data_IF_787444128485
#
_entry.id   IF_787444128485
#
_cell.length_a   1.000
_cell.length_b   1.000
_cell.length_c   1.000
_cell.angle_alpha   90.00
_cell.angle_beta   90.00
_cell.angle_gamma   90.00
#
_symmetry.space_group_name_H-M   'P 1'
#
loop_
_entity.id
_entity.type
_entity.pdbx_description
1 polymer ?
#
# COMPACT_ATOMS: atom_id res chain seq x y z
N UNK A 1 -10.72 11.82 15.76
CA UNK A 1 -10.88 11.09 15.04
C UNK A 1 -11.16 12.01 13.71
N UNK A 2 -11.88 12.19 13.06
CA UNK A 2 -11.82 12.46 11.11
C UNK A 2 -11.16 14.02 11.22
N UNK A 3 -10.65 14.62 12.56
CA UNK A 3 -10.42 16.37 11.79
C UNK A 3 -8.94 16.34 10.94
N UNK A 4 -8.33 14.99 11.55
CA UNK A 4 -6.85 15.12 11.17
C UNK A 4 -6.86 14.50 9.87
N UNK A 5 -7.06 13.90 9.07
CA UNK A 5 -7.82 13.08 7.66
C UNK A 5 -8.26 14.13 6.78
N UNK A 6 -6.87 15.05 6.43
CA UNK A 6 -7.73 16.06 5.12
C UNK A 6 -7.81 15.45 3.91
N UNK A 7 -8.73 15.94 2.88
CA UNK A 7 -9.12 14.64 1.57
C UNK A 7 -7.69 13.83 1.17
N UNK A 8 -6.45 15.50 1.15
CA UNK A 8 -5.23 15.13 0.45
C UNK A 8 -4.63 13.55 1.01
N UNK A 9 -4.21 13.84 2.00
CA UNK A 9 -3.70 12.55 2.77
C UNK A 9 -4.24 11.43 2.58
N UNK A 10 -6.21 11.08 2.14
CA UNK A 10 -7.16 10.10 1.66
C UNK A 10 -6.18 9.77 0.70
N UNK A 11 -6.58 10.82 -0.34
CA UNK A 11 -5.76 10.53 -1.48
C UNK A 11 -4.88 9.66 -1.71
N UNK A 12 -3.47 10.50 -0.57
CA UNK A 12 -2.59 9.70 -0.79
C UNK A 12 -2.18 8.18 -0.14
N UNK A 13 -3.28 8.28 0.72
CA UNK A 13 -3.15 7.00 1.11
C UNK A 13 -4.14 5.75 0.42
N UNK A 14 -4.18 5.89 -0.68
CA UNK A 14 -5.65 4.82 -1.68
C UNK A 14 -4.24 4.96 -2.97
N UNK A 15 -3.65 6.28 -3.24
CA UNK A 15 -3.15 6.46 -4.70
C UNK A 15 -1.39 5.69 -4.46
N UNK A 16 -0.77 6.11 -3.24
CA UNK A 16 0.27 5.58 -3.26
C UNK A 16 0.25 3.99 -3.27
N UNK A 17 -0.71 3.06 -2.69
CA UNK A 17 -0.64 1.68 -3.01
C UNK A 17 -0.63 1.05 -4.54
N UNK A 18 -1.84 2.02 -4.95
CA UNK A 18 -1.98 1.56 -6.43
C UNK A 18 -0.83 2.03 -7.44
N UNK A 19 -0.03 2.71 -6.68
CA UNK A 19 1.56 3.24 -7.66
C UNK A 19 2.37 2.33 -7.52
N UNK A 20 2.82 1.81 -6.27
CA UNK A 20 3.59 1.14 -5.46
C UNK A 20 3.48 -0.26 -6.38
N UNK A 21 1.91 -0.98 -6.50
CA UNK A 21 1.41 -2.03 -6.79
C UNK A 21 1.79 -2.15 -8.71
N UNK A 22 0.91 -1.15 -8.59
CA UNK A 22 1.36 -1.05 -10.48
C UNK A 22 2.93 -1.19 -10.82
N UNK A 23 3.83 -1.08 -10.32
CA UNK A 23 4.89 -0.52 -10.69
C UNK A 23 5.53 -2.07 -10.51
N UNK A 24 5.44 -3.16 -9.31
CA UNK A 24 5.49 -4.19 -8.83
C UNK A 24 5.06 -5.09 -9.95
N UNK A 25 3.74 -5.01 -10.30
CA UNK A 25 3.13 -5.62 -11.41
C UNK A 25 4.28 -5.52 -12.34
N UNK A 26 4.29 -4.50 -12.84
CA UNK A 26 5.23 -4.40 -14.23
C UNK A 26 6.81 -4.92 -13.90
N UNK A 27 7.29 -4.44 -12.96
CA UNK A 27 8.55 -4.91 -12.31
C UNK A 27 8.72 -6.67 -12.37
N UNK A 28 8.22 -7.48 -11.68
CA UNK A 28 7.62 -8.59 -11.16
C UNK A 28 7.55 -9.45 -12.95
N UNK A 29 6.76 -8.96 -13.96
CA UNK A 29 6.33 -9.41 -14.74
C UNK A 29 7.67 -9.49 -16.02
N UNK A 30 8.66 -8.21 -15.99
CA UNK A 30 9.96 -8.18 -16.19
C UNK A 30 10.78 -9.33 -15.32
N UNK A 31 11.04 -9.25 -14.48
CA UNK A 31 11.86 -10.82 -13.75
C UNK A 31 11.12 -12.00 -14.07
N UNK A 32 10.31 -12.08 -15.10
CA UNK A 32 9.91 -13.46 -15.25
C UNK A 32 9.00 -13.80 -14.12
N UNK A 33 8.37 -13.56 -13.35
CA UNK A 33 7.82 -14.22 -12.25
C UNK A 33 6.70 -14.87 -12.72
N UNK A 34 6.19 -16.03 -12.00
CA UNK A 34 5.04 -16.76 -12.35
C UNK A 34 3.82 -15.54 -12.45
N UNK A 35 2.50 -15.88 -12.37
CA UNK A 35 1.32 -15.13 -12.36
C UNK A 35 1.23 -14.82 -10.53
N UNK A 36 1.50 -15.62 -9.54
CA UNK A 36 1.40 -15.88 -8.52
C UNK A 36 2.60 -14.95 -7.57
N UNK A 37 3.61 -15.38 -8.70
CA UNK A 37 5.21 -14.28 -7.74
C UNK A 37 4.94 -12.90 -7.94
N UNK A 38 4.84 -12.81 -9.31
CA UNK A 38 3.99 -11.25 -9.69
C UNK A 38 2.97 -10.05 -8.48
N UNK A 39 2.06 -11.20 -8.53
CA UNK A 39 1.08 -10.79 -7.48
C UNK A 39 1.11 -10.46 -6.22
N UNK A 40 2.36 -11.21 -5.75
CA UNK A 40 2.67 -11.35 -3.96
C UNK A 40 4.07 -10.04 -4.28
N UNK A 41 4.92 -9.95 -4.99
CA UNK A 41 5.75 -8.94 -5.39
C UNK A 41 5.02 -7.38 -5.43
N UNK A 42 4.04 -8.02 -6.33
CA UNK A 42 3.20 -5.85 -6.73
C UNK A 42 2.18 -5.95 -5.18
N UNK A 43 1.87 -7.02 -4.59
CA UNK A 43 1.18 -6.53 -3.02
C UNK A 43 2.31 -6.06 -1.88
N UNK A 44 3.53 -6.73 -2.19
CA UNK A 44 4.97 -6.38 -1.31
C UNK A 44 5.08 -4.82 -1.34
N UNK A 45 5.11 -4.67 -3.06
CA UNK A 45 5.41 -3.16 -3.34
C UNK A 45 4.50 -2.08 -3.13
N UNK A 46 3.06 -2.40 -2.88
CA UNK A 46 2.21 -1.57 -2.58
C UNK A 46 1.49 -1.22 -1.04
N UNK A 47 2.05 -2.44 -0.66
CA UNK A 47 1.67 -2.22 1.25
C UNK A 47 2.40 -1.23 2.05
N UNK A 48 2.24 -1.07 2.81
CA UNK A 48 2.42 -0.01 3.96
C UNK A 48 3.13 -0.94 5.01
N UNK A 49 3.93 -0.89 6.08
CA UNK A 49 4.06 -1.24 7.40
C UNK A 49 3.01 -0.88 8.44
N UNK A 50 2.65 -1.82 8.48
CA UNK A 50 0.89 -1.35 9.77
C UNK A 50 1.10 -1.61 11.01
N UNK A 51 2.54 -2.12 11.55
CA UNK A 51 2.94 -2.68 12.66
C UNK A 51 4.21 -1.64 13.35
N UNK A 52 5.03 -1.86 12.71
CA UNK A 52 6.64 -1.78 12.98
C UNK A 52 6.90 -0.39 13.04
N UNK A 53 6.52 0.38 11.60
CA UNK A 53 6.41 2.07 10.93
C UNK A 53 5.81 3.00 12.03
N UNK A 54 4.55 2.53 12.86
CA UNK A 54 3.12 3.63 13.90
C UNK A 54 4.61 3.20 15.00
N UNK A 55 5.03 2.43 15.20
CA UNK A 55 5.77 2.09 16.53
C UNK A 55 7.10 2.65 16.77
N UNK A 56 7.95 2.56 15.20
CA UNK A 56 9.04 3.58 15.01
C UNK A 56 8.60 5.14 15.12
N UNK A 57 7.94 5.68 14.21
CA UNK A 57 7.58 6.75 14.46
C UNK A 57 7.03 7.64 15.48
N UNK A 58 6.44 7.02 16.66
CA UNK A 58 6.40 7.30 18.20
C UNK A 58 7.98 7.78 18.49
N UNK A 59 8.84 6.90 18.33
CA UNK A 59 10.49 6.96 19.21
C UNK A 59 11.45 7.80 17.89
N UNK A 60 11.14 7.59 16.71
CA UNK A 60 11.99 8.89 15.75
C UNK A 60 11.31 9.91 15.26
N UNK A 61 10.06 10.20 15.42
CA UNK A 61 9.60 11.12 15.57
C UNK A 61 8.62 11.79 16.26
N UNK A 62 8.61 11.96 17.38
CA UNK A 62 7.70 12.93 19.05
C UNK A 62 6.71 12.93 18.48
N UNK A 63 7.04 14.78 17.84
CA UNK A 63 6.47 15.78 17.37
C UNK A 63 5.25 15.04 16.61
N UNK A 64 5.59 14.38 15.33
CA UNK A 64 4.11 13.66 14.22
C UNK A 64 3.24 13.01 15.19
N UNK A 65 1.54 13.61 14.70
CA UNK A 65 0.50 13.36 15.14
C UNK A 65 0.17 11.39 14.91
N UNK A 66 0.22 10.90 15.92
CA UNK A 66 0.01 9.26 16.41
C UNK A 66 -1.58 9.41 15.42
N UNK A 67 -2.65 10.22 15.60
CA UNK A 67 -3.76 9.98 14.99
C UNK A 67 -3.36 9.87 13.29
N UNK A 68 -2.37 10.71 12.89
CA UNK A 68 -2.84 10.90 11.27
C UNK A 68 -2.11 9.27 10.92
N UNK A 69 -0.87 9.35 11.65
CA UNK A 69 -0.12 7.55 10.87
C UNK A 69 -0.56 6.46 11.24
N UNK A 70 -1.21 6.63 12.13
CA UNK A 70 -1.95 4.74 12.86
C UNK A 70 -3.52 5.35 12.33
N UNK A 71 -4.18 6.06 11.80
CA UNK A 71 -5.39 5.97 11.47
C UNK A 71 -5.14 6.35 9.66
N UNK A 72 -4.39 6.74 8.91
CA UNK A 72 -3.73 6.32 7.72
C UNK A 72 -3.67 5.13 7.61
N UNK A 73 -2.76 4.38 8.05
CA UNK A 73 -2.37 3.27 7.91
C UNK A 73 -2.87 2.11 7.88
N UNK A 74 -3.73 1.94 9.16
CA UNK A 74 -4.36 0.44 9.88
C UNK A 74 -6.06 1.16 9.40
N UNK A 75 -6.19 2.35 9.15
CA UNK A 75 -8.08 2.91 9.13
C UNK A 75 -8.23 2.87 7.66
N UNK A 76 -6.77 3.40 6.54
CA UNK A 76 -7.13 3.51 5.35
C UNK A 76 -6.38 2.60 4.73
N UNK A 77 -5.22 2.83 4.24
CA UNK A 77 -4.09 1.96 3.31
C UNK A 77 -4.37 0.49 3.70
N UNK A 78 -4.01 0.09 4.82
CA UNK A 78 -4.61 -1.64 4.96
C UNK A 78 -5.62 -2.23 4.20
N UNK A 79 -7.17 -1.76 5.13
CA UNK A 79 -8.44 -2.33 4.50
C UNK A 79 -8.46 -2.02 2.74
N UNK A 80 -8.21 -0.74 2.35
CA UNK A 80 -8.37 -1.01 0.79
C UNK A 80 -7.30 -1.41 0.56
N UNK A 81 -5.81 -1.86 0.74
CA UNK A 81 -4.91 -3.00 0.21
C UNK A 81 -5.54 -4.19 -0.09
N UNK A 82 -5.96 -4.73 1.19
CA UNK A 82 -6.84 -6.03 1.11
C UNK A 82 -7.85 -6.25 0.23
N UNK A 83 -8.95 -5.11 0.09
CA UNK A 83 -10.19 -5.20 -0.49
C UNK A 83 -10.35 -4.97 -2.01
N UNK A 84 -9.67 -3.91 -2.11
CA UNK A 84 -9.05 -3.33 -3.76
C UNK A 84 -8.11 -3.78 -4.17
N UNK A 85 -7.06 -3.58 -3.20
CA UNK A 85 -5.36 -3.30 -3.92
C UNK A 85 -5.16 -4.85 -4.59
N UNK A 86 -5.04 -5.90 -3.80
CA UNK A 86 -4.66 -7.32 -4.03
C UNK A 86 -5.92 -8.27 -5.31
N UNK A 87 -7.01 -7.69 -5.58
CA UNK A 87 -7.71 -7.87 -6.57
C UNK A 87 -7.59 -7.36 -8.13
N UNK A 88 -6.75 -5.94 -7.91
CA UNK A 88 -6.44 -5.29 -8.48
C UNK A 88 -5.03 -5.67 -9.11
N UNK A 89 -4.22 -6.01 -8.07
CA UNK A 89 -2.92 -6.64 -8.60
C UNK A 89 -2.31 -7.83 -9.49
N UNK A 90 -3.72 -8.42 -8.93
CA UNK A 90 -3.83 -9.75 -9.67
C UNK A 90 -3.98 -9.34 -11.06
N UNK A 91 -5.40 -8.88 -11.23
CA UNK A 91 -5.70 -8.15 -12.88
C UNK A 91 -4.74 -7.65 -13.26
N UNK A 92 -3.59 -6.98 -12.88
CA UNK A 92 -2.61 -6.53 -13.41
C UNK A 92 -1.69 -7.20 -13.94
N UNK A 93 -1.22 -8.07 -13.18
CA UNK A 93 -0.44 -8.98 -13.29
C UNK A 93 -0.97 -10.01 -14.53
N UNK A 94 -2.06 -10.50 -14.26
CA UNK A 94 -2.42 -11.47 -15.35
C UNK A 94 -2.38 -10.85 -16.84
N UNK A 95 -3.00 -9.44 -16.95
CA UNK A 95 -2.85 -8.22 -18.13
C UNK A 95 -1.13 -8.30 -18.11
N UNK A 96 -0.61 -8.26 -17.64
CA UNK A 96 1.00 -8.22 -17.97
C UNK A 96 1.48 -9.50 -18.51
N UNK A 97 0.90 -10.68 -17.91
CA UNK A 97 1.17 -11.59 -18.27
C UNK A 97 1.08 -12.65 -19.59
N UNK A 98 -0.06 -11.72 -20.39
CA UNK A 98 -0.34 -11.89 -21.83
C UNK A 98 0.22 -11.55 -22.58
#
# INVERSE_FOLDING_TARGET
GFKVLRPSVLVFGIAMPLIGGTLGAGLGTLMGLSLGGTTLFAVLCASASYIAVPAAMRLALPKANPALYVSLSLGVTFPFNVVIGIPTYFALAERFAR
#
